data_IF_436405430512
#
_entry.id   IF_436405430512
#
_cell.length_a   1.000
_cell.length_b   1.000
_cell.length_c   1.000
_cell.angle_alpha   90.00
_cell.angle_beta   90.00
_cell.angle_gamma   90.00
#
_symmetry.space_group_name_H-M   'P 1'
#
loop_
_entity.id
_entity.type
_entity.pdbx_description
1 polymer ?
#
# COMPACT_ATOMS: atom_id res chain seq x y z
N UNK A 1 -7.99 19.73 29.61
CA UNK A 1 -7.09 19.53 29.57
C UNK A 1 -6.12 18.46 28.34
N UNK A 2 -5.49 18.80 27.88
CA UNK A 2 -4.54 18.32 26.86
C UNK A 2 -3.65 17.15 26.98
N UNK A 3 -4.34 16.25 26.53
CA UNK A 3 -3.44 14.62 26.59
C UNK A 3 -2.86 14.87 25.08
N UNK A 4 -1.94 15.59 24.18
CA UNK A 4 -1.62 15.87 22.98
C UNK A 4 -0.55 15.37 22.86
N UNK A 5 0.60 14.24 23.67
CA UNK A 5 2.31 14.48 24.04
C UNK A 5 2.76 13.42 24.62
N UNK A 6 2.09 11.97 24.55
CA UNK A 6 2.49 11.13 25.51
C UNK A 6 2.82 9.55 24.41
N UNK A 7 1.95 9.50 23.16
CA UNK A 7 1.47 8.41 22.27
C UNK A 7 2.57 8.29 21.11
N UNK A 8 3.80 9.26 21.03
CA UNK A 8 5.03 9.45 19.76
C UNK A 8 5.63 8.26 20.22
N UNK A 9 5.91 7.83 20.80
CA UNK A 9 7.30 6.92 21.60
C UNK A 9 7.02 4.94 21.32
N UNK A 10 6.04 4.84 21.66
CA UNK A 10 5.90 2.95 21.52
C UNK A 10 5.78 2.24 20.23
N UNK A 11 5.11 2.96 19.60
CA UNK A 11 5.24 2.02 17.72
C UNK A 11 6.47 1.98 16.61
N UNK A 12 7.59 2.65 17.06
CA UNK A 12 8.83 2.86 16.52
C UNK A 12 9.75 0.84 16.77
N UNK A 13 9.38 0.69 17.87
CA UNK A 13 9.72 -0.47 18.25
C UNK A 13 9.70 -1.92 17.30
N UNK A 14 8.26 -2.11 16.95
CA UNK A 14 7.85 -3.17 16.80
C UNK A 14 8.49 -3.46 15.29
N UNK A 15 8.49 -2.92 14.50
CA UNK A 15 9.16 -2.17 12.69
C UNK A 15 10.25 -2.56 12.74
N UNK A 16 11.03 -1.04 13.88
CA UNK A 16 12.82 -1.36 13.55
C UNK A 16 13.18 -2.92 14.38
N UNK A 17 12.97 -3.33 14.83
CA UNK A 17 13.21 -4.86 15.62
C UNK A 17 14.46 -5.84 14.31
N UNK A 18 14.08 -5.58 13.13
CA UNK A 18 14.36 -6.70 11.76
C UNK A 18 15.65 -5.51 10.86
N UNK A 19 16.09 -4.52 11.91
CA UNK A 19 16.79 -3.70 10.26
C UNK A 19 18.25 -3.21 11.53
N UNK A 20 18.41 -3.96 12.59
CA UNK A 20 19.82 -4.12 12.98
C UNK A 20 20.81 -5.00 12.58
N UNK A 21 21.16 -4.96 10.87
CA UNK A 21 21.90 -5.32 9.82
C UNK A 21 23.17 -4.59 10.16
N UNK A 22 24.59 -5.37 11.07
CA UNK A 22 25.76 -4.66 11.19
C UNK A 22 26.33 -4.43 9.80
N UNK A 23 26.92 -3.07 10.17
CA UNK A 23 27.92 -2.38 8.77
C UNK A 23 29.03 -3.25 9.26
N UNK A 24 29.40 -4.67 8.78
CA UNK A 24 31.05 -4.66 8.39
C UNK A 24 30.94 -5.81 8.01
N UNK A 25 31.38 -5.19 6.13
CA UNK A 25 32.11 -6.04 5.71
C UNK A 25 32.12 -5.40 4.34
N UNK A 26 33.52 -5.45 3.61
CA UNK A 26 33.73 -4.82 2.22
C UNK A 26 33.19 -5.69 1.20
N UNK A 27 31.49 -5.84 0.85
CA UNK A 27 30.60 -7.03 0.32
C UNK A 27 29.91 -5.68 -0.82
N UNK A 28 29.94 -5.43 -1.89
CA UNK A 28 29.22 -4.31 -2.35
C UNK A 28 27.53 -5.01 -2.72
N UNK A 29 27.38 -6.02 -1.45
CA UNK A 29 25.70 -6.27 -1.00
C UNK A 29 25.05 -4.81 -1.02
N UNK A 30 23.90 -4.88 -1.74
CA UNK A 30 23.35 -3.84 -1.59
C UNK A 30 21.76 -4.17 -0.99
N UNK A 31 21.26 -3.99 -0.14
CA UNK A 31 19.85 -4.23 0.56
C UNK A 31 19.01 -2.89 0.87
N UNK A 32 17.68 -2.92 0.01
CA UNK A 32 17.18 -1.66 0.31
C UNK A 32 16.35 -2.01 1.04
N UNK A 33 15.91 -3.10 1.80
CA UNK A 33 15.14 -2.96 3.30
C UNK A 33 13.65 -3.77 2.28
N UNK A 34 12.75 -3.65 2.81
CA UNK A 34 11.76 -4.00 2.50
C UNK A 34 10.88 -3.61 1.42
N UNK A 35 10.49 -3.80 0.10
CA UNK A 35 9.62 -2.90 -0.91
C UNK A 35 8.83 -3.99 -1.63
N UNK A 36 7.11 -3.21 -2.00
CA UNK A 36 6.71 -3.42 -2.44
C UNK A 36 7.29 -3.69 -4.07
N UNK A 37 6.26 -5.28 -4.42
CA UNK A 37 6.62 -5.99 -6.00
C UNK A 37 5.49 -6.82 -5.91
N UNK A 38 5.39 -6.65 -7.46
CA UNK A 38 4.04 -7.16 -8.32
C UNK A 38 4.64 -8.53 -9.12
N UNK A 39 4.63 -9.81 -9.00
CA UNK A 39 5.02 -10.75 -9.72
C UNK A 39 4.60 -11.17 -11.17
N UNK A 40 5.22 -11.12 -12.47
CA UNK A 40 5.23 -11.62 -13.12
C UNK A 40 6.04 -11.93 -14.33
N UNK A 41 5.28 -12.37 -15.13
CA UNK A 41 6.13 -13.38 -16.55
C UNK A 41 6.65 -11.96 -17.14
N UNK A 42 8.70 -12.16 -17.28
CA UNK A 42 9.01 -10.85 -17.70
C UNK A 42 9.48 -11.49 -19.14
N UNK A 43 9.27 -10.32 -20.09
CA UNK A 43 9.16 -10.57 -21.77
C UNK A 43 8.81 -12.05 -22.40
N UNK A 44 9.61 -12.80 -23.37
CA UNK A 44 9.34 -14.10 -23.83
C UNK A 44 9.61 -15.19 -23.12
N UNK A 45 10.76 -14.72 -21.39
CA UNK A 45 11.08 -15.71 -20.33
C UNK A 45 10.06 -16.61 -20.32
N UNK A 46 9.79 -17.97 -19.31
CA UNK A 46 8.96 -18.64 -18.90
C UNK A 46 8.91 -17.92 -17.16
N UNK A 47 10.01 -17.37 -17.07
CA UNK A 47 11.29 -16.95 -15.77
C UNK A 47 9.50 -16.08 -14.93
N UNK A 48 9.09 -16.15 -13.79
CA UNK A 48 8.23 -15.39 -13.12
C UNK A 48 9.40 -14.36 -12.22
N UNK A 49 9.21 -12.97 -12.70
CA UNK A 49 10.18 -12.27 -11.94
C UNK A 49 8.73 -11.11 -10.64
N UNK A 50 10.26 -10.24 -10.34
CA UNK A 50 8.53 -9.31 -9.36
C UNK A 50 9.49 -7.65 -10.06
N UNK A 51 8.51 -7.26 -10.27
CA UNK A 51 8.73 -5.76 -10.40
C UNK A 51 8.31 -4.57 -9.11
N UNK A 52 9.75 -3.97 -9.13
CA UNK A 52 9.76 -3.19 -7.83
C UNK A 52 10.29 -2.03 -8.56
N UNK A 53 9.89 -0.81 -7.16
CA UNK A 53 10.84 0.67 -7.28
C UNK A 53 12.03 0.58 -8.13
N UNK A 54 12.76 -0.39 -7.72
CA UNK A 54 14.25 -0.55 -8.23
C UNK A 54 14.65 -1.22 -9.32
N UNK A 55 13.39 -1.92 -10.37
CA UNK A 55 13.12 -2.48 -11.16
C UNK A 55 12.86 -3.63 -11.12
N UNK A 56 12.82 -4.80 -12.09
CA UNK A 56 12.48 -6.34 -12.36
C UNK A 56 13.87 -6.49 -11.41
N UNK A 57 13.13 -7.93 -10.43
CA UNK A 57 14.42 -8.50 -9.78
C UNK A 57 13.63 -10.06 -9.89
N UNK A 58 14.75 -11.06 -10.01
CA UNK A 58 14.77 -12.42 -10.33
C UNK A 58 14.91 -13.09 -9.73
N UNK A 59 14.72 -14.15 -8.58
CA UNK A 59 14.79 -15.26 -7.50
C UNK A 59 14.36 -16.35 -7.49
N UNK A 60 14.29 -17.68 -7.65
CA UNK A 60 14.15 -18.85 -7.76
C UNK A 60 12.50 -18.68 -7.22
N UNK A 61 12.53 -18.41 -5.94
CA UNK A 61 11.37 -18.31 -4.89
C UNK A 61 10.50 -18.00 -5.31
N UNK A 62 10.67 -16.63 -6.65
CA UNK A 62 9.54 -15.81 -7.17
C UNK A 62 8.64 -16.90 -7.94
N UNK A 63 9.15 -18.34 -8.56
CA UNK A 63 8.32 -19.51 -9.08
C UNK A 63 6.97 -19.87 -8.33
N UNK A 64 7.37 -20.09 -6.67
CA UNK A 64 6.01 -20.43 -6.03
C UNK A 64 5.18 -19.43 -6.22
N UNK A 65 5.08 -18.02 -6.94
CA UNK A 65 3.74 -17.39 -6.68
C UNK A 65 3.08 -17.29 -8.35
N UNK A 66 2.13 -17.02 -8.27
CA UNK A 66 0.97 -16.75 -9.47
C UNK A 66 1.06 -15.33 -10.18
N UNK A 67 1.19 -14.83 -11.45
CA UNK A 67 1.34 -13.92 -11.87
C UNK A 67 0.08 -12.91 -11.19
N UNK A 68 0.59 -11.50 -10.86
CA UNK A 68 -0.31 -10.27 -10.43
C UNK A 68 -0.09 -10.87 -8.62
N UNK A 69 0.47 -11.32 -8.33
CA UNK A 69 0.70 -11.45 -6.93
C UNK A 69 1.24 -10.03 -6.44
N UNK A 70 0.42 -9.37 -5.66
CA UNK A 70 1.44 -8.71 -4.50
C UNK A 70 1.95 -9.14 -3.58
N UNK A 71 3.14 -8.77 -2.97
CA UNK A 71 4.52 -9.07 -2.37
C UNK A 71 4.89 -7.67 -1.41
N UNK A 72 5.57 -8.08 -0.15
CA UNK A 72 6.50 -7.29 0.16
C UNK A 72 7.63 -8.31 0.19
N UNK A 73 9.00 -7.77 -0.21
CA UNK A 73 9.86 -8.57 -0.45
C UNK A 73 10.67 -7.44 0.58
N UNK A 74 12.09 -8.42 0.84
CA UNK A 74 13.50 -8.08 1.31
C UNK A 74 14.11 -8.71 0.58
N UNK A 75 15.34 -8.13 -0.04
CA UNK A 75 16.24 -8.58 -0.83
C UNK A 75 17.74 -8.26 -0.96
N UNK A 76 18.76 -8.81 -1.06
CA UNK A 76 20.09 -8.77 -1.58
C UNK A 76 20.51 -8.29 -2.84
N UNK A 77 20.82 -7.48 -3.05
CA UNK A 77 21.62 -7.67 -4.70
C UNK A 77 22.99 -7.53 -4.53
N UNK A 78 23.89 -8.33 -5.26
CA UNK A 78 25.03 -8.35 -5.39
C UNK A 78 25.63 -8.23 -6.62
N UNK A 79 26.01 -7.12 -6.96
CA UNK A 79 26.73 -6.98 -8.10
C UNK A 79 28.05 -7.99 -8.82
N UNK A 80 28.70 -8.40 -7.73
CA UNK A 80 29.88 -9.16 -8.39
C UNK A 80 29.51 -10.74 -8.85
N UNK A 81 28.07 -11.11 -8.38
CA UNK A 81 27.63 -12.33 -8.96
C UNK A 81 28.23 -12.35 -10.27
N UNK A 82 28.33 -13.75 -11.19
CA UNK A 82 28.28 -13.90 -12.45
C UNK A 82 27.15 -13.59 -13.14
N UNK A 83 25.93 -14.04 -12.40
CA UNK A 83 24.36 -14.07 -12.80
C UNK A 83 23.79 -12.83 -13.23
N UNK A 84 24.53 -11.47 -12.41
CA UNK A 84 24.43 -10.04 -12.68
C UNK A 84 25.52 -9.30 -13.29
N UNK A 85 26.18 -9.92 -14.01
CA UNK A 85 27.00 -9.76 -15.14
C UNK A 85 26.09 -9.54 -16.48
N UNK A 86 26.12 -8.08 -16.62
CA UNK A 86 24.94 -7.31 -17.75
C UNK A 86 24.07 -7.19 -17.26
N UNK A 87 23.06 -6.88 -16.04
CA UNK A 87 22.15 -7.05 -16.28
C UNK A 87 20.85 -5.80 -16.23
N UNK A 88 21.77 -4.49 -16.57
CA UNK A 88 21.27 -3.46 -17.05
C UNK A 88 20.95 -4.23 -18.37
N UNK A 89 21.24 -4.89 -19.57
CA UNK A 89 21.28 -4.78 -20.74
C UNK A 89 20.03 -6.56 -20.84
N UNK A 90 20.26 -6.77 -19.86
CA UNK A 90 19.01 -8.44 -19.17
C UNK A 90 17.88 -7.73 -18.71
N UNK A 91 17.74 -6.19 -18.47
CA UNK A 91 16.66 -5.46 -17.97
C UNK A 91 16.28 -6.26 -16.50
N UNK A 92 16.90 -7.05 -15.56
CA UNK A 92 16.48 -7.28 -14.36
C UNK A 92 17.73 -7.89 -13.50
N UNK A 93 17.95 -7.63 -12.33
CA UNK A 93 18.90 -8.05 -11.36
C UNK A 93 18.63 -9.52 -10.94
N UNK A 94 19.63 -10.13 -10.66
CA UNK A 94 19.59 -11.56 -10.20
C UNK A 94 19.62 -10.96 -8.83
N UNK A 95 18.78 -11.68 -7.68
CA UNK A 95 18.92 -11.06 -6.09
C UNK A 95 18.46 -12.64 -5.28
N UNK A 96 18.64 -12.87 -4.01
CA UNK A 96 19.06 -13.39 -2.68
C UNK A 96 17.33 -12.77 -2.00
N UNK A 97 16.72 -13.61 -1.92
CA UNK A 97 15.50 -13.16 -1.47
C UNK A 97 15.69 -13.31 0.28
N UNK A 98 15.67 -12.20 1.21
CA UNK A 98 15.71 -12.60 2.62
C UNK A 98 14.27 -12.98 2.99
N UNK A 99 12.97 -12.64 2.95
CA UNK A 99 11.98 -12.38 3.34
C UNK A 99 11.05 -11.97 2.17
N UNK A 100 9.81 -12.62 2.32
CA UNK A 100 8.66 -12.58 1.07
C UNK A 100 7.44 -12.54 1.85
N UNK A 101 6.09 -11.98 1.91
CA UNK A 101 4.83 -11.66 2.56
C UNK A 101 3.93 -11.38 1.50
N UNK A 102 3.29 -11.98 1.59
CA UNK A 102 1.88 -11.90 0.40
C UNK A 102 1.14 -10.98 1.22
N UNK A 103 0.83 -9.82 0.13
CA UNK A 103 -0.44 -8.66 0.35
C UNK A 103 -1.34 -8.94 0.34
N UNK A 104 -2.46 -8.36 1.15
CA UNK A 104 -4.22 -8.44 0.82
C UNK A 104 -4.55 -8.27 -0.31
N UNK A 105 -4.79 -8.38 -1.43
CA UNK A 105 -5.15 -7.65 -2.59
C UNK A 105 -6.82 -7.47 -2.82
N UNK A 106 -7.16 -6.37 -3.12
CA UNK A 106 -7.96 -6.27 -3.72
C UNK A 106 -8.25 -5.08 -5.24
N UNK A 107 -9.48 -4.71 -5.37
CA UNK A 107 -9.69 -4.13 -6.45
C UNK A 107 -10.95 -2.48 -5.82
N UNK A 108 -10.43 -1.76 -6.27
CA UNK A 108 -10.71 -0.39 -6.21
C UNK A 108 -12.01 -0.66 -6.96
N UNK A 109 -13.18 -0.36 -6.14
CA UNK A 109 -14.46 -0.71 -6.63
C UNK A 109 -15.60 0.74 -7.02
N UNK A 110 -16.55 0.23 -7.93
CA UNK A 110 -17.23 1.71 -8.36
C UNK A 110 -18.88 0.72 -8.45
N UNK A 111 -19.90 1.60 -7.89
CA UNK A 111 -19.91 2.78 -7.61
C UNK A 111 -19.12 3.53 -6.31
N UNK A 112 -19.13 4.56 -5.94
CA UNK A 112 -18.63 5.04 -4.52
C UNK A 112 -19.95 4.42 -3.26
N UNK A 113 -19.06 4.27 -2.37
CA UNK A 113 -20.05 3.94 -1.13
C UNK A 113 -20.64 5.27 -0.51
N UNK A 114 -21.57 5.25 -0.39
CA UNK A 114 -22.41 6.15 0.47
C UNK A 114 -21.52 6.89 1.54
N UNK A 115 -20.67 8.16 1.01
CA UNK A 115 -19.96 8.65 2.34
C UNK A 115 -20.56 9.73 3.33
N UNK A 116 -22.11 9.59 3.28
CA UNK A 116 -23.09 10.13 4.62
C UNK A 116 -23.32 9.27 5.60
N UNK A 117 -22.81 8.16 5.14
CA UNK A 117 -23.25 6.75 5.98
C UNK A 117 -22.26 5.79 6.79
N UNK A 118 -21.63 5.77 7.36
CA UNK A 118 -20.86 4.51 7.88
C UNK A 118 -21.57 3.38 7.59
N UNK A 119 -20.58 2.28 7.66
CA UNK A 119 -20.39 0.65 6.73
C UNK A 119 -20.70 0.39 8.17
N UNK A 120 -21.35 -0.93 8.40
CA UNK A 120 -21.60 -1.88 9.82
C UNK A 120 -20.12 -2.11 10.04
N UNK A 121 -19.92 -1.92 11.22
CA UNK A 121 -19.24 -2.28 12.20
C UNK A 121 -17.80 -1.17 11.83
N UNK A 122 -18.32 -0.13 10.93
CA UNK A 122 -16.92 0.65 10.69
C UNK A 122 -15.83 1.36 11.71
N UNK A 123 -14.61 1.06 11.42
CA UNK A 123 -13.90 1.50 12.08
C UNK A 123 -13.10 3.08 11.74
N UNK A 124 -12.93 3.49 12.79
CA UNK A 124 -11.82 5.04 12.08
C UNK A 124 -10.60 4.01 11.91
N UNK A 125 -9.57 4.94 10.41
CA UNK A 125 -8.21 4.78 10.02
C UNK A 125 -7.79 5.76 10.83
N UNK A 126 -6.63 5.35 11.38
CA UNK A 126 -5.71 6.63 12.18
C UNK A 126 -4.80 6.72 12.04
N UNK A 127 -4.13 6.43 10.43
CA UNK A 127 -3.61 7.01 9.17
C UNK A 127 -3.44 6.30 8.07
N UNK A 128 -3.22 6.92 7.01
CA UNK A 128 -2.91 6.90 5.55
C UNK A 128 -1.60 6.64 5.53
N UNK A 129 -1.05 6.01 4.93
CA UNK A 129 0.48 6.18 4.80
C UNK A 129 1.21 6.83 6.30
N UNK A 130 1.37 6.24 6.99
CA UNK A 130 1.88 6.57 8.63
C UNK A 130 3.51 6.51 8.43
N UNK A 131 4.23 7.43 8.92
CA UNK A 131 5.40 7.92 8.61
C UNK A 131 5.91 7.86 7.79
N UNK A 132 5.71 8.38 6.59
CA UNK A 132 5.43 8.70 5.15
C UNK A 132 6.41 7.42 4.49
N UNK A 133 5.57 6.39 4.62
CA UNK A 133 6.31 4.85 4.18
C UNK A 133 6.50 5.20 2.57
N UNK A 134 7.84 4.46 2.58
CA UNK A 134 7.96 4.29 1.17
C UNK A 134 7.22 2.92 0.19
N UNK A 135 6.77 2.48 1.47
CA UNK A 135 5.50 1.38 0.87
C UNK A 135 4.48 1.82 0.39
N UNK A 136 4.37 3.50 0.25
CA UNK A 136 2.92 3.93 -0.46
C UNK A 136 3.44 4.31 -1.70
N UNK A 137 3.08 3.06 -2.80
CA UNK A 137 3.60 2.97 -4.16
C UNK A 137 2.56 2.43 -4.85
N UNK A 138 2.50 3.17 -6.20
CA UNK A 138 1.87 2.55 -7.29
C UNK A 138 3.26 1.57 -8.27
N UNK A 139 2.37 0.44 -8.21
CA UNK A 139 3.21 -0.08 -9.10
C UNK A 139 2.40 -0.82 -10.21
N UNK A 140 2.71 -0.86 -11.71
CA UNK A 140 1.72 -1.36 -12.41
C UNK A 140 0.15 -0.90 -12.18
N UNK A 141 -0.51 -1.39 -11.96
CA UNK A 141 -1.91 -1.26 -11.63
C UNK A 141 -2.12 -1.65 -10.17
N UNK A 142 -1.22 -1.73 -9.49
CA UNK A 142 -1.41 -2.07 -7.76
C UNK A 142 -1.07 -0.53 -7.37
N UNK A 143 -1.95 -0.07 -6.57
CA UNK A 143 -1.30 1.04 -5.23
C UNK A 143 -1.18 0.40 -4.11
N UNK A 144 0.04 0.16 -3.29
CA UNK A 144 0.41 -0.30 -2.16
C UNK A 144 0.04 0.97 -1.12
N UNK A 145 -0.90 0.66 -0.10
CA UNK A 145 -1.43 1.19 0.69
C UNK A 145 -0.91 0.82 1.86
N UNK A 146 -0.18 1.35 2.75
CA UNK A 146 -0.01 1.39 4.44
C UNK A 146 -0.87 2.08 5.18
N UNK A 147 -1.85 1.52 5.96
CA UNK A 147 -2.60 1.76 6.75
C UNK A 147 -2.92 1.36 8.06
N UNK A 148 -3.70 2.12 9.25
CA UNK A 148 -3.42 1.94 10.64
C UNK A 148 -5.12 2.22 10.92
N UNK A 149 -5.55 1.15 11.56
CA UNK A 149 -6.93 1.42 12.68
C UNK A 149 -6.25 0.64 14.00
N UNK A 150 -6.93 1.44 14.87
CA UNK A 150 -7.55 1.05 16.15
C UNK A 150 -8.09 -0.42 16.34
N UNK A 151 -8.10 -1.46 16.83
CA UNK A 151 -8.48 -2.93 16.72
C UNK A 151 -8.30 -3.39 18.04
N UNK A 152 -8.58 -4.50 18.16
CA UNK A 152 -8.81 -5.67 19.03
C UNK A 152 -7.50 -6.71 18.75
N UNK A 153 -6.92 -7.68 19.15
CA UNK A 153 -6.10 -8.35 18.55
C UNK A 153 -6.80 -9.49 17.91
N UNK A 154 -8.05 -9.75 17.61
CA UNK A 154 -8.84 -11.33 17.38
C UNK A 154 -9.71 -10.44 16.02
N UNK A 155 -9.78 -9.31 16.24
CA UNK A 155 -11.08 -8.47 14.99
C UNK A 155 -10.02 -8.56 13.45
N UNK A 156 -10.71 -9.11 12.57
CA UNK A 156 -10.18 -9.54 11.45
C UNK A 156 -11.18 -7.45 10.65
N UNK A 157 -10.98 -7.25 9.83
CA UNK A 157 -10.64 -6.07 9.10
C UNK A 157 -10.92 -6.37 7.51
N UNK A 158 -11.93 -5.55 7.06
CA UNK A 158 -12.33 -5.83 5.44
C UNK A 158 -12.01 -4.58 5.32
N UNK A 159 -11.34 -4.29 4.30
CA UNK A 159 -10.66 -2.63 3.61
C UNK A 159 -11.59 -2.60 2.54
N UNK A 160 -12.17 -1.95 1.74
CA UNK A 160 -12.56 -1.17 0.76
C UNK A 160 -11.77 0.09 -0.15
N UNK A 161 -11.75 -0.04 -1.03
CA UNK A 161 -11.47 1.14 -1.74
C UNK A 161 -12.35 1.50 -3.02
N UNK A 162 -13.08 2.30 -2.68
CA UNK A 162 -14.23 2.96 -3.84
C UNK A 162 -13.96 4.44 -4.25
N UNK A 163 -14.64 4.54 -5.49
CA UNK A 163 -14.52 5.81 -6.33
C UNK A 163 -16.01 6.11 -7.22
N UNK A 164 -16.25 7.54 -7.04
CA UNK A 164 -17.23 7.59 -8.47
C UNK A 164 -16.64 7.82 -9.79
N UNK A 165 -17.18 6.85 -10.31
CA UNK A 165 -16.55 6.68 -12.04
C UNK A 165 -16.90 8.33 -12.78
N UNK A 166 -17.95 8.72 -12.35
CA UNK A 166 -17.74 10.10 -13.08
C UNK A 166 -17.57 10.94 -12.51
N UNK A 167 -16.26 11.24 -11.45
CA UNK A 167 -16.24 12.32 -10.63
C UNK A 167 -14.52 13.00 -12.31
N UNK A 168 -15.22 14.36 -11.79
CA UNK A 168 -14.49 15.38 -12.50
C UNK A 168 -12.76 15.44 -11.43
N UNK A 169 -11.83 15.48 -12.10
CA UNK A 169 -10.37 16.01 -10.90
C UNK A 169 -10.82 17.35 -10.50
N UNK A 170 -10.31 17.53 -9.07
CA UNK A 170 -9.99 18.94 -8.70
C UNK A 170 -8.80 19.21 -9.38
N UNK A 171 -8.15 20.35 -9.81
CA UNK A 171 -7.26 20.94 -10.09
C UNK A 171 -6.46 21.84 -9.37
N UNK A 172 -5.59 21.52 -8.64
CA UNK A 172 -4.87 22.01 -7.34
C UNK A 172 -3.09 22.58 -8.46
N UNK A 173 -2.68 23.42 -8.17
CA UNK A 173 -1.35 23.70 -8.66
C UNK A 173 -1.11 22.83 -9.94
N UNK A 174 -1.59 23.18 -10.70
CA UNK A 174 -1.26 22.14 -11.88
C UNK A 174 -1.20 20.79 -12.00
N UNK A 175 -1.98 20.15 -11.04
CA UNK A 175 -2.46 18.41 -10.65
C UNK A 175 -4.03 17.93 -10.81
N UNK A 176 -4.34 17.63 -11.48
CA UNK A 176 -5.16 17.05 -12.19
C UNK A 176 -5.39 15.62 -10.79
N UNK A 177 -6.09 16.10 -9.46
CA UNK A 177 -6.60 15.26 -8.20
C UNK A 177 -7.60 14.46 -8.50
N UNK A 178 -7.51 13.12 -7.94
CA UNK A 178 -9.35 12.53 -8.04
C UNK A 178 -9.11 12.12 -6.70
N UNK A 179 -10.25 11.51 -6.35
CA UNK A 179 -10.64 11.10 -5.01
C UNK A 179 -10.86 9.65 -4.81
N UNK A 180 -10.28 8.97 -4.23
CA UNK A 180 -10.58 7.42 -3.47
C UNK A 180 -10.59 7.73 -1.97
N UNK A 181 -12.00 6.57 -2.35
CA UNK A 181 -12.18 6.44 -0.59
C UNK A 181 -11.66 5.11 0.38
N UNK A 182 -11.11 5.48 1.33
CA UNK A 182 -10.92 4.15 2.00
C UNK A 182 -11.83 3.99 3.03
N UNK A 183 -12.51 2.70 3.18
CA UNK A 183 -13.16 2.27 4.60
C UNK A 183 -12.52 1.08 4.74
N UNK A 184 -12.78 1.05 6.55
CA UNK A 184 -12.39 -0.18 7.38
C UNK A 184 -13.61 -1.06 8.33
N UNK A 185 -14.00 -1.57 8.00
CA UNK A 185 -15.08 -2.32 8.57
C UNK A 185 -14.84 -3.94 9.26
N UNK A 186 -15.05 -3.72 10.53
CA UNK A 186 -15.00 -5.35 11.29
C UNK A 186 -15.38 -6.24 10.93
N UNK A 187 -14.53 -7.36 10.56
CA UNK A 187 -16.24 -8.91 9.95
C UNK A 187 -16.14 -9.59 11.26
N UNK A 188 -15.00 -9.64 12.05
CA UNK A 188 -15.35 -10.57 13.68
C UNK A 188 -15.25 -9.44 14.43
N UNK A 189 -15.64 -10.51 15.64
CA UNK A 189 -15.48 -9.60 16.88
C UNK A 189 -17.13 -8.49 17.49
N UNK A 190 -17.45 -8.35 18.53
CA UNK A 190 -18.22 -7.69 19.09
C UNK A 190 -18.52 -5.80 19.14
N UNK A 191 -19.44 -5.38 18.76
CA UNK A 191 -19.39 -3.73 18.47
C UNK A 191 -18.82 -3.53 19.96
N UNK A 192 -19.07 -3.40 20.90
CA UNK A 192 -18.87 -3.51 22.06
C UNK A 192 -17.23 -4.02 22.74
N UNK A 193 -16.47 -4.63 22.14
CA UNK A 193 -15.15 -4.88 22.25
C UNK A 193 -14.19 -3.57 22.07
N UNK A 194 -13.41 -3.24 23.20
CA UNK A 194 -13.11 -1.44 22.73
C UNK A 194 -11.86 -1.86 22.15
N UNK A 195 -11.25 -1.32 21.13
CA UNK A 195 -9.91 -1.31 20.48
C UNK A 195 -8.64 -1.33 21.43
N UNK A 196 -8.02 -1.81 21.82
CA UNK A 196 -6.52 -1.78 22.76
C UNK A 196 -4.90 -2.03 22.08
N UNK A 197 -5.21 -1.96 20.39
CA UNK A 197 -4.09 -1.84 19.82
C UNK A 197 -4.25 -1.10 18.45
N UNK A 198 -3.27 -0.29 17.72
CA UNK A 198 -3.26 0.15 16.61
C UNK A 198 -2.67 -1.03 15.70
N UNK A 199 -3.32 -1.84 14.88
CA UNK A 199 -2.29 -2.63 13.61
C UNK A 199 -2.57 -1.92 12.16
N UNK A 200 -1.03 -1.83 12.24
CA UNK A 200 -0.52 -1.41 10.73
C UNK A 200 -0.70 -2.44 9.36
N UNK A 201 -1.69 -2.34 8.35
CA UNK A 201 -1.36 -3.06 7.55
C UNK A 201 -1.47 -2.51 6.46
N UNK A 202 -0.75 -3.52 5.22
CA UNK A 202 -0.35 -3.10 3.74
C UNK A 202 -1.60 -3.62 2.85
N UNK A 203 -2.42 -2.76 2.17
CA UNK A 203 -3.14 -3.26 1.14
C UNK A 203 -3.06 -3.23 -0.01
N UNK A 204 -2.89 -4.43 -0.82
CA UNK A 204 -2.46 -3.67 -2.49
C UNK A 204 -4.03 -3.65 -3.14
N UNK A 205 -4.79 -2.29 -4.07
CA UNK A 205 -6.11 -2.05 -4.45
C UNK A 205 -5.53 -2.34 -6.35
N UNK A 206 -6.07 -2.85 -6.69
CA UNK A 206 -6.09 -2.83 -8.33
C UNK A 206 -6.99 -1.44 -8.66
N UNK A 207 -5.78 -0.63 -9.56
CA UNK A 207 -6.44 0.84 -10.17
C UNK A 207 -7.13 0.70 -11.24
N UNK A 208 -6.52 -0.29 -12.06
CA UNK A 208 -6.59 -0.93 -13.66
C UNK A 208 -8.42 -0.15 -14.26
N UNK A 209 -9.61 -0.40 -13.73
CA UNK A 209 -11.01 0.16 -13.60
C UNK A 209 -10.51 1.68 -13.59
N UNK A 210 -10.12 2.13 -12.23
CA UNK A 210 -10.08 3.21 -11.98
C UNK A 210 -9.49 4.59 -12.88
N UNK A 211 -8.37 4.05 -13.34
CA UNK A 211 -7.85 4.60 -14.50
C UNK A 211 -8.29 4.81 -15.68
N UNK A 212 -8.85 3.57 -16.23
CA UNK A 212 -9.35 3.09 -17.00
C UNK A 212 -10.79 4.73 -17.38
N UNK A 213 -11.47 4.75 -16.46
CA UNK A 213 -12.82 5.24 -15.93
C UNK A 213 -12.33 6.91 -15.79
N UNK A 214 -11.39 7.22 -15.38
CA UNK A 214 -10.58 8.56 -15.05
C UNK A 214 -10.30 9.18 -16.73
N UNK A 215 -9.33 8.10 -17.63
CA UNK A 215 -8.93 8.63 -18.81
C UNK A 215 -10.01 8.96 -20.26
N UNK A 216 -11.56 8.09 -19.75
CA UNK A 216 -11.97 7.92 -20.44
C UNK A 216 -13.18 9.42 -20.25
N UNK A 217 -12.67 9.91 -19.38
CA UNK A 217 -13.36 11.30 -18.55
C UNK A 217 -12.77 12.92 -19.00
N UNK A 218 -11.25 11.97 -19.71
CA UNK A 218 -10.67 13.27 -20.20
C UNK A 218 -9.25 14.08 -20.28
N UNK A 219 -8.77 12.47 -19.11
CA UNK A 219 -7.45 13.15 -18.81
C UNK A 219 -6.40 11.70 -19.56
N UNK A 220 -6.35 11.80 -20.61
CA UNK A 220 -5.61 11.08 -21.48
C UNK A 220 -4.04 11.48 -21.28
N UNK A 221 -3.52 12.36 -21.14
CA UNK A 221 -2.26 12.59 -21.14
C UNK A 221 -1.65 13.45 -20.07
N UNK A 222 -2.34 13.74 -19.13
CA UNK A 222 -2.15 14.66 -17.72
C UNK A 222 -1.54 13.27 -16.83
N UNK A 223 -0.49 14.04 -15.82
CA UNK A 223 -0.10 13.42 -14.45
C UNK A 223 -1.61 12.91 -13.80
N UNK A 224 -1.84 12.00 -13.52
CA UNK A 224 -3.18 11.67 -12.75
C UNK A 224 -2.15 11.62 -11.19
N UNK A 225 -3.18 12.22 -10.30
CA UNK A 225 -2.80 12.17 -8.89
C UNK A 225 -4.01 11.63 -8.23
N UNK A 226 -3.88 10.81 -7.20
CA UNK A 226 -5.04 10.55 -6.22
C UNK A 226 -5.09 11.46 -4.63
N UNK A 227 -6.09 11.45 -4.02
CA UNK A 227 -6.02 11.97 -2.90
C UNK A 227 -7.21 10.42 -2.24
N UNK A 228 -6.47 9.87 -1.12
CA UNK A 228 -7.52 9.13 0.11
C UNK A 228 -7.79 9.70 1.01
N UNK A 229 -9.53 9.49 0.73
CA UNK A 229 -9.79 10.13 2.05
C UNK A 229 -10.71 8.85 2.68
N UNK A 230 -10.53 8.91 3.97
CA UNK A 230 -10.31 7.68 5.15
C UNK A 230 -11.55 8.70 6.45
N UNK A 231 -12.25 7.59 6.78
CA UNK A 231 -12.84 7.87 8.20
C UNK A 231 -11.68 8.33 9.35
N UNK A 232 -11.71 8.95 10.09
CA UNK A 232 -10.45 9.64 10.82
C UNK A 232 -11.00 9.51 12.20
N UNK A 233 -12.52 10.10 12.66
CA UNK A 233 -13.25 10.18 13.68
C UNK A 233 -14.50 9.27 13.33
N UNK A 234 -15.48 8.49 14.78
CA UNK A 234 -16.51 8.32 14.50
C UNK A 234 -17.01 8.75 16.16
N UNK A 235 -17.70 9.76 16.01
CA UNK A 235 -18.32 10.12 17.49
C UNK A 235 -18.80 8.80 18.45
N UNK A 236 -18.19 8.62 19.52
CA UNK A 236 -18.59 7.20 20.40
C UNK A 236 -19.73 7.69 20.83
N UNK A 237 -20.41 8.51 21.08
CA UNK A 237 -21.86 8.80 21.24
C UNK A 237 -23.05 9.01 20.40
N UNK A 238 -22.52 9.12 18.89
CA UNK A 238 -23.79 9.48 17.86
C UNK A 238 -22.82 9.10 16.74
N UNK A 239 -23.58 7.72 16.54
CA UNK A 239 -22.55 7.28 15.33
C UNK A 239 -22.65 8.01 14.02
N UNK A 240 -24.07 8.57 14.35
CA UNK A 240 -24.17 9.65 12.72
C UNK A 240 -23.53 10.43 12.18
N UNK A 241 -22.72 10.91 13.36
CA UNK A 241 -21.16 12.10 13.28
C UNK A 241 -20.31 11.21 12.88
N UNK A 242 -19.08 11.50 11.99
CA UNK A 242 -18.02 11.40 11.87
C UNK A 242 -17.29 12.05 11.03
N UNK A 243 -15.97 12.32 10.56
CA UNK A 243 -15.42 13.16 9.73
C UNK A 243 -14.66 12.59 9.52
N UNK A 244 -14.03 12.70 7.77
CA UNK A 244 -12.87 12.35 6.75
C UNK A 244 -11.85 13.18 7.06
N UNK A 245 -10.93 12.35 6.79
CA UNK A 245 -8.96 12.71 6.87
C UNK A 245 -9.10 12.26 5.40
N UNK A 246 -7.87 13.21 4.82
CA UNK A 246 -7.46 13.14 3.55
C UNK A 246 -6.17 12.95 3.41
N UNK A 247 -5.24 12.55 2.59
CA UNK A 247 -3.93 12.85 2.64
C UNK A 247 -3.46 12.98 1.64
N UNK A 248 -2.25 14.04 1.41
CA UNK A 248 -1.47 14.12 0.03
C UNK A 248 -1.66 14.16 -0.79
N UNK A 249 -1.86 14.31 -2.24
CA UNK A 249 -1.93 13.92 -3.31
C UNK A 249 -0.66 12.82 -3.73
N UNK A 250 -0.83 11.83 -4.47
CA UNK A 250 -0.09 10.82 -4.50
C UNK A 250 0.05 10.85 -6.57
N UNK A 251 1.19 10.84 -6.98
CA UNK A 251 1.29 10.63 -8.58
C UNK A 251 1.23 8.76 -8.72
N UNK A 252 0.08 8.80 -9.69
CA UNK A 252 0.03 7.17 -10.35
C UNK A 252 0.18 6.91 -11.32
N UNK A 253 0.74 7.73 -12.34
CA UNK A 253 0.95 7.59 -13.58
C UNK A 253 1.53 6.26 -13.75
#
# INVERSE_FOLDING_TARGET
>A
MRYKNLIGFVWVAVIMGLFTSCLKDINNVYNPGTTAAVVRQHGDSALMMANTRFGWIYSTKLSSYSEGKCLLVSFDYDPSLPENTGAEQKGYYTVTIQGETAVNQQNAESPLTDTHKLLTNEQPVLAVNPNDSVLYVKLEDYLFLPSACWTTKDRALNWQLTYDPTQQPVVENRKSIYSLYLRAAATTGKPEDKAEEAVAVINAFNLANFIKDMREQGGRDADMYVRIHYIDQINPKDSTQFTWGVTDPLLIN
#
